data_IF_161275626812
#
_entry.id   IF_161275626812
#
_cell.length_a   1.000
_cell.length_b   1.000
_cell.length_c   1.000
_cell.angle_alpha   90.00
_cell.angle_beta   90.00
_cell.angle_gamma   90.00
#
_symmetry.space_group_name_H-M   'P 1'
#
loop_
_entity.id
_entity.type
_entity.pdbx_description
1 polymer ?
#
# COMPACT_ATOMS: atom_id res chain seq x y z
N UNK A 1 18.99 -5.01 -2.19
CA UNK A 1 19.31 -3.74 -1.07
C UNK A 1 18.61 -2.64 -1.59
N UNK A 2 17.73 -2.46 -0.78
CA UNK A 2 16.71 -1.39 -0.87
C UNK A 2 17.70 0.32 -1.07
N UNK A 3 17.13 0.96 -2.49
CA UNK A 3 17.40 1.62 -2.72
C UNK A 3 16.21 3.18 -2.75
N UNK A 4 15.45 2.83 -1.68
CA UNK A 4 14.53 4.07 -1.68
C UNK A 4 13.30 3.50 -2.45
N UNK A 5 12.82 2.48 -2.85
CA UNK A 5 11.71 1.48 -3.40
C UNK A 5 11.19 1.02 -2.41
N UNK A 6 11.55 0.61 -0.91
CA UNK A 6 10.71 -0.05 0.02
C UNK A 6 10.94 0.54 1.23
N UNK A 7 9.82 0.11 2.11
CA UNK A 7 9.50 0.80 2.92
C UNK A 7 10.15 -0.12 4.10
N UNK A 8 10.44 0.18 5.13
CA UNK A 8 10.35 -0.96 6.30
C UNK A 8 9.16 -0.75 7.22
N UNK A 9 8.20 -2.13 7.55
CA UNK A 9 7.30 -2.42 8.32
C UNK A 9 8.02 -2.21 9.62
N UNK A 10 6.78 -2.11 10.83
CA UNK A 10 7.21 -2.24 12.07
C UNK A 10 7.35 -3.27 12.63
N UNK A 11 7.51 -4.53 12.04
CA UNK A 11 7.73 -5.89 12.43
C UNK A 11 8.69 -6.21 11.43
N UNK A 12 9.23 -5.50 10.58
CA UNK A 12 10.98 -5.81 10.27
C UNK A 12 10.36 -6.35 8.84
N UNK A 13 9.37 -6.39 8.15
CA UNK A 13 9.07 -6.48 7.00
C UNK A 13 9.07 -5.48 6.18
N UNK A 14 9.32 -5.84 4.82
CA UNK A 14 9.70 -4.92 3.53
C UNK A 14 8.37 -4.91 2.36
N UNK A 15 7.79 -3.42 2.25
CA UNK A 15 6.85 -3.78 0.88
C UNK A 15 7.69 -2.42 0.18
N UNK A 16 7.13 -2.89 -1.31
CA UNK A 16 7.52 -1.80 -2.30
C UNK A 16 7.37 -0.76 -2.34
N UNK A 17 7.64 0.45 -2.51
CA UNK A 17 7.01 1.71 -3.07
C UNK A 17 6.40 1.60 -4.51
N UNK A 18 5.39 2.40 -5.30
CA UNK A 18 5.23 2.09 -6.58
C UNK A 18 3.37 1.87 -6.22
N UNK A 19 2.79 0.92 -7.58
CA UNK A 19 2.04 0.57 -7.83
C UNK A 19 1.51 -0.52 -7.37
N UNK A 20 0.13 -0.41 -6.83
CA UNK A 20 -0.37 -1.47 -6.13
C UNK A 20 -1.94 -1.49 -6.74
N UNK A 21 -1.98 -2.65 -7.23
CA UNK A 21 -3.79 -2.93 -8.01
C UNK A 21 -4.54 -3.44 -6.59
N UNK A 22 -5.67 -2.43 -6.50
CA UNK A 22 -6.61 -3.03 -5.61
C UNK A 22 -7.42 -4.26 -5.91
N UNK A 23 -7.77 -5.20 -5.12
CA UNK A 23 -8.56 -5.98 -6.15
C UNK A 23 -10.02 -5.95 -6.87
N UNK A 24 -10.33 -5.14 -6.87
CA UNK A 24 -11.48 -4.49 -7.38
C UNK A 24 -10.91 -3.95 -8.83
N UNK A 25 -9.87 -4.06 -9.20
CA UNK A 25 -9.24 -3.62 -10.53
C UNK A 25 -8.31 -2.22 -10.32
N UNK A 26 -8.74 -1.16 -9.45
CA UNK A 26 -7.98 0.20 -9.69
C UNK A 26 -7.07 0.26 -9.09
N UNK A 27 -6.20 0.76 -9.96
CA UNK A 27 -4.56 1.35 -9.28
C UNK A 27 -4.46 2.47 -8.04
N UNK A 28 -3.23 2.40 -7.95
CA UNK A 28 -3.17 2.78 -6.75
C UNK A 28 -1.35 3.26 -6.91
N UNK A 29 -1.00 4.25 -6.09
CA UNK A 29 0.76 4.59 -5.88
C UNK A 29 0.71 4.78 -4.57
N UNK A 30 1.71 3.50 -4.16
CA UNK A 30 2.01 3.71 -2.31
C UNK A 30 3.06 4.89 -2.49
N UNK A 31 3.60 6.19 -1.46
CA UNK A 31 4.23 7.00 -1.91
C UNK A 31 5.16 7.05 -0.57
N UNK A 32 4.40 6.63 0.27
CA UNK A 32 5.44 6.39 1.36
C UNK A 32 4.60 5.77 2.70
N UNK A 33 5.22 5.56 3.92
CA UNK A 33 4.76 5.33 5.37
C UNK A 33 4.58 6.24 6.35
N UNK A 34 3.46 6.44 6.92
CA UNK A 34 3.18 7.72 8.11
C UNK A 34 3.00 6.74 9.52
N UNK A 35 3.54 7.70 10.62
CA UNK A 35 3.22 7.22 12.29
C UNK A 35 1.71 7.72 12.47
N UNK A 36 0.95 7.37 12.41
CA UNK A 36 -0.16 8.28 13.27
C UNK A 36 -0.08 8.72 14.47
N UNK A 37 -0.44 10.02 14.80
CA UNK A 37 0.54 11.17 15.21
C UNK A 37 0.30 10.76 17.45
N UNK A 38 -0.85 9.97 17.68
CA UNK A 38 -1.28 9.73 18.32
C UNK A 38 -1.34 8.47 19.08
N UNK A 39 -1.30 7.72 18.09
CA UNK A 39 -1.20 6.40 18.43
C UNK A 39 -0.19 5.38 17.93
N UNK A 40 0.97 5.94 17.27
CA UNK A 40 1.90 5.31 16.75
C UNK A 40 1.48 4.53 15.93
N UNK A 41 0.44 4.28 15.78
CA UNK A 41 0.38 3.00 14.39
C UNK A 41 0.69 3.42 12.87
N UNK A 42 1.35 2.57 11.95
CA UNK A 42 2.11 2.73 10.61
C UNK A 42 0.94 3.08 9.84
N UNK A 43 0.64 3.83 9.25
CA UNK A 43 -0.20 3.56 7.84
C UNK A 43 0.18 3.91 6.75
N UNK A 44 -0.12 3.66 5.50
CA UNK A 44 0.51 3.81 4.03
C UNK A 44 -0.33 4.86 3.85
N UNK A 45 0.54 5.82 3.16
CA UNK A 45 0.12 7.10 2.13
C UNK A 45 0.51 6.70 1.28
N UNK A 46 -0.81 6.77 0.07
CA UNK A 46 -1.21 6.18 -1.60
C UNK A 46 -1.95 7.52 -1.77
N UNK A 47 -1.99 7.41 -2.75
CA UNK A 47 -3.16 8.04 -3.72
C UNK A 47 -3.59 6.95 -4.81
N UNK A 48 -4.49 7.14 -5.78
CA UNK A 48 -5.86 6.40 -6.81
C UNK A 48 -5.03 6.92 -7.67
N UNK A 49 -4.74 6.03 -8.94
CA UNK A 49 -4.06 6.54 -10.03
C UNK A 49 -5.27 7.01 -11.28
N UNK A 50 -6.15 7.33 -10.92
CA UNK A 50 -7.25 8.08 -11.34
C UNK A 50 -8.54 9.12 -11.22
N UNK A 51 -9.27 9.79 -11.90
CA UNK A 51 -9.80 10.86 -10.70
C UNK A 51 -9.02 11.70 -10.29
N UNK A 52 -9.24 12.65 -9.18
CA UNK A 52 -8.71 13.28 -8.41
C UNK A 52 -7.27 12.38 -7.76
N UNK A 53 -6.32 12.87 -8.03
CA UNK A 53 -5.30 12.12 -7.34
C UNK A 53 -5.00 12.86 -5.97
N UNK A 54 -5.92 12.31 -4.98
CA UNK A 54 -5.40 13.20 -4.03
C UNK A 54 -4.84 12.01 -2.56
N UNK A 55 -4.21 12.45 -1.46
CA UNK A 55 -3.41 11.58 -0.86
C UNK A 55 -4.23 10.75 0.21
N UNK A 56 -4.17 9.92 0.33
CA UNK A 56 -5.10 9.06 1.38
C UNK A 56 -3.88 8.52 2.31
N UNK A 57 -4.94 7.96 3.63
CA UNK A 57 -3.78 6.84 4.52
C UNK A 57 -5.12 6.20 4.52
N UNK A 58 -4.42 5.07 4.83
CA UNK A 58 -4.56 3.80 5.69
C UNK A 58 -3.95 2.89 6.75
N UNK A 59 -4.28 2.34 7.30
CA UNK A 59 -3.71 1.54 8.68
C UNK A 59 -2.86 0.32 7.92
N UNK A 60 -1.44 0.20 8.13
CA UNK A 60 -0.82 -0.67 7.75
C UNK A 60 -1.37 -1.93 7.20
N UNK A 61 -1.92 -2.51 8.82
CA UNK A 61 -2.45 -4.10 8.66
C UNK A 61 -3.74 -4.09 7.88
N UNK A 62 -4.37 -3.49 8.14
CA UNK A 62 -5.46 -2.83 6.28
C UNK A 62 -5.58 -2.93 5.25
N UNK A 63 -3.88 -2.25 4.89
CA UNK A 63 -3.39 -2.55 3.21
C UNK A 63 -3.18 -3.28 2.95
N UNK A 64 -2.81 -4.47 3.68
CA UNK A 64 -2.14 -5.28 3.82
C UNK A 64 -2.32 -6.92 3.68
N UNK A 65 -4.00 -6.28 4.11
CA UNK A 65 -4.30 -7.63 4.85
C UNK A 65 -4.73 -8.63 3.52
N UNK A 66 -5.08 -10.05 3.75
CA UNK A 66 -5.69 -10.44 2.85
C UNK A 66 -7.17 -10.78 2.96
N UNK A 67 -7.92 -10.37 1.76
CA UNK A 67 -9.29 -10.70 1.32
C UNK A 67 -9.61 -12.06 0.81
N UNK A 68 -10.90 -12.50 1.40
CA UNK A 68 -11.51 -13.91 0.58
C UNK A 68 -12.82 -13.29 -0.12
N UNK A 69 -12.72 -13.75 -1.43
CA UNK A 69 -13.74 -13.17 -2.56
C UNK A 69 -13.95 -14.12 -3.41
N UNK A 70 -15.47 -15.12 -3.16
CA UNK A 70 -15.89 -16.09 -4.03
C UNK A 70 -14.89 -17.59 -3.35
N UNK A 71 -14.41 -17.61 -2.80
CA UNK A 71 -14.03 -18.64 -2.15
C UNK A 71 -12.10 -18.47 -2.26
N UNK A 72 -12.06 -17.38 -3.23
CA UNK A 72 -10.27 -17.30 -3.16
C UNK A 72 -9.64 -16.04 -2.55
N UNK A 73 -8.55 -16.61 -2.33
CA UNK A 73 -7.74 -15.69 -0.92
C UNK A 73 -6.89 -14.73 -1.80
N UNK A 74 -7.08 -13.39 -1.67
CA UNK A 74 -5.98 -12.69 -1.99
C UNK A 74 -5.82 -11.51 -1.91
N UNK A 75 -5.10 -10.89 -1.81
CA UNK A 75 -4.65 -9.68 -1.76
C UNK A 75 -5.39 -8.32 -1.37
N UNK A 76 -5.88 -7.56 -0.71
CA UNK A 76 -6.37 -6.35 -1.00
C UNK A 76 -5.99 -5.42 -1.84
N UNK A 77 -4.52 -5.23 -1.65
CA UNK A 77 -3.62 -4.32 -2.78
C UNK A 77 -2.70 -5.47 -3.36
N UNK A 78 -2.47 -5.45 -4.47
CA UNK A 78 -1.58 -6.51 -4.55
C UNK A 78 -0.60 -5.47 -5.69
N UNK A 79 1.25 -5.64 -5.31
CA UNK A 79 1.96 -4.61 -5.71
C UNK A 79 1.97 -5.05 -7.57
N UNK A 80 2.27 -4.14 -8.36
CA UNK A 80 2.35 -4.15 -9.79
C UNK A 80 3.96 -4.15 -9.95
N UNK A 81 4.22 -3.02 -9.50
CA UNK A 81 5.44 -2.93 -9.98
C UNK A 81 6.12 -0.83 -9.52
N UNK A 82 7.03 -0.63 -10.20
CA UNK A 82 7.43 1.01 -9.52
C UNK A 82 6.96 1.89 -10.41
N UNK A 83 6.96 2.69 -10.27
CA UNK A 83 6.20 4.01 -9.98
C UNK A 83 6.18 4.48 -11.97
N UNK A 84 7.63 4.15 -12.02
CA UNK A 84 7.45 5.04 -12.91
C UNK A 84 7.99 3.61 -13.91
N UNK A 85 7.41 2.78 -14.58
CA UNK A 85 7.16 1.83 -15.16
C UNK A 85 6.51 1.44 -16.36
#
# INVERSE_FOLDING_TARGET
>A
KALGLEVLWSDGTLIPLGRYRHFKGNLYEVTGLARHSETGDWHVVYRPLYGESQLWVRPLAMFDEMIERNGVTMKRFAFVGLSNE
#
